data_IF_395300725062
#
_entry.id   IF_395300725062
#
_cell.length_a   1.000
_cell.length_b   1.000
_cell.length_c   1.000
_cell.angle_alpha   90.00
_cell.angle_beta   90.00
_cell.angle_gamma   90.00
#
_symmetry.space_group_name_H-M   'P 1'
#
loop_
_entity.id
_entity.type
_entity.pdbx_description
1 polymer ?
#
# COMPACT_ATOMS: atom_id res chain seq x y z
N UNK A 1 -27.63 -5.08 9.88
CA UNK A 1 -26.35 -4.42 9.64
C UNK A 1 -25.69 -3.85 10.48
N UNK A 2 -24.73 -4.07 10.68
CA UNK A 2 -23.78 -3.94 11.78
C UNK A 2 -23.05 -2.21 11.39
N UNK A 3 -22.67 -2.05 12.50
CA UNK A 3 -21.71 -0.23 12.23
C UNK A 3 -20.68 -0.88 10.86
N UNK A 4 -20.16 -1.60 11.06
CA UNK A 4 -18.61 -1.46 9.96
C UNK A 4 -19.47 -2.17 8.61
N UNK A 5 -20.64 -2.64 8.46
CA UNK A 5 -21.55 -2.94 7.11
C UNK A 5 -21.38 -1.49 6.73
N UNK A 6 -22.47 -0.68 7.75
CA UNK A 6 -22.80 0.95 7.31
C UNK A 6 -21.80 1.96 6.78
N UNK A 7 -20.90 1.50 7.79
CA UNK A 7 -19.54 2.32 7.01
C UNK A 7 -18.47 1.45 5.70
N UNK A 8 -18.66 0.76 5.55
CA UNK A 8 -18.24 0.24 3.46
C UNK A 8 -19.17 0.18 2.85
N UNK A 9 -21.01 0.27 3.62
CA UNK A 9 -21.72 0.90 1.84
C UNK A 9 -21.63 2.79 1.97
N UNK A 10 -21.22 3.06 3.05
CA UNK A 10 -20.84 5.05 2.81
C UNK A 10 -19.59 4.69 1.76
N UNK A 11 -18.86 3.98 2.29
CA UNK A 11 -17.24 4.00 1.60
C UNK A 11 -17.80 3.38 -0.40
N UNK A 12 -18.36 2.53 -0.14
CA UNK A 12 -19.01 2.23 -1.87
C UNK A 12 -19.73 3.26 -2.29
N UNK A 13 -20.76 3.69 -1.56
CA UNK A 13 -21.38 5.21 -2.16
C UNK A 13 -20.15 6.03 -2.41
N UNK A 14 -19.05 6.17 -1.99
CA UNK A 14 -18.42 6.92 -2.40
C UNK A 14 -18.61 8.07 -1.37
N UNK A 15 -19.00 8.04 -0.17
CA UNK A 15 -19.40 8.76 1.10
C UNK A 15 -18.39 9.00 1.56
N UNK A 16 -17.44 9.51 1.31
CA UNK A 16 -15.70 9.29 2.09
C UNK A 16 -15.66 9.89 3.32
N UNK A 17 -16.38 11.14 3.59
CA UNK A 17 -16.18 11.71 4.48
C UNK A 17 -17.50 10.81 6.12
N UNK A 18 -18.49 10.64 5.35
CA UNK A 18 -19.15 10.27 5.90
C UNK A 18 -18.92 8.62 6.99
N UNK A 19 -18.00 7.59 5.59
CA UNK A 19 -17.39 6.60 6.22
C UNK A 19 -16.62 6.46 6.99
N UNK A 20 -15.20 7.99 6.62
CA UNK A 20 -14.48 7.91 7.92
C UNK A 20 -15.32 7.84 9.30
N UNK A 21 -16.00 8.75 9.72
CA UNK A 21 -17.01 9.64 10.73
C UNK A 21 -17.63 8.04 11.61
N UNK A 22 -17.68 7.06 10.81
CA UNK A 22 -18.55 5.75 11.06
C UNK A 22 -17.47 4.72 11.50
N UNK A 23 -16.29 4.95 10.71
CA UNK A 23 -15.39 3.99 11.07
C UNK A 23 -14.59 3.96 12.74
N UNK A 24 -14.17 5.50 12.15
CA UNK A 24 -13.65 6.38 14.04
C UNK A 24 -14.99 5.75 14.79
N UNK A 25 -16.31 6.11 14.75
CA UNK A 25 -16.84 5.69 15.93
C UNK A 25 -17.11 4.03 16.32
N UNK A 26 -16.55 3.50 15.01
CA UNK A 26 -16.61 1.94 15.56
C UNK A 26 -15.56 2.00 16.31
N UNK A 27 -14.57 2.25 15.82
CA UNK A 27 -12.90 1.93 16.61
C UNK A 27 -13.30 2.31 18.18
N UNK A 28 -13.63 2.92 18.45
CA UNK A 28 -13.65 3.17 20.03
C UNK A 28 -14.27 2.03 20.78
N UNK A 29 -15.26 1.46 20.19
CA UNK A 29 -15.31 0.24 20.67
C UNK A 29 -14.63 -1.10 19.90
N UNK A 30 -14.25 -1.12 19.34
CA UNK A 30 -13.55 -1.90 18.60
C UNK A 30 -11.57 -1.90 18.41
N UNK A 31 -10.93 -1.43 18.94
CA UNK A 31 -9.94 -0.37 18.44
C UNK A 31 -8.75 -1.27 18.09
N UNK A 32 -9.06 -2.94 17.82
CA UNK A 32 -8.08 -3.52 17.40
C UNK A 32 -8.64 -4.27 15.93
N UNK A 33 -9.73 -3.72 15.80
CA UNK A 33 -10.49 -4.52 14.40
C UNK A 33 -9.22 -3.96 13.03
N UNK A 34 -8.71 -5.23 12.46
CA UNK A 34 -7.83 -4.70 11.75
C UNK A 34 -9.24 -4.34 10.22
N UNK A 35 -9.97 -4.97 9.77
CA UNK A 35 -10.50 -4.67 8.68
C UNK A 35 -11.07 -2.87 8.55
N UNK A 36 -11.27 -2.79 10.44
CA UNK A 36 -11.68 -1.30 9.91
C UNK A 36 -10.81 -0.54 10.71
N UNK A 37 -9.49 -1.00 10.93
CA UNK A 37 -8.40 0.12 10.72
C UNK A 37 -7.76 0.22 9.02
N UNK A 38 -7.66 -0.55 8.69
CA UNK A 38 -7.48 -0.20 7.44
C UNK A 38 -8.51 0.02 6.29
N UNK A 39 -9.45 0.06 6.67
CA UNK A 39 -10.87 0.30 5.94
C UNK A 39 -11.05 2.11 5.82
N UNK A 40 -10.28 2.45 7.14
CA UNK A 40 -10.19 3.64 7.61
C UNK A 40 -9.19 4.78 6.93
N UNK A 41 -8.35 4.20 7.08
CA UNK A 41 -6.77 4.32 6.24
C UNK A 41 -6.87 4.16 4.73
N UNK A 42 -7.56 3.52 4.00
CA UNK A 42 -7.85 3.58 2.97
C UNK A 42 -8.23 4.82 2.43
N UNK A 43 -9.83 4.94 3.00
CA UNK A 43 -10.66 5.95 2.84
C UNK A 43 -10.06 7.14 3.12
N UNK A 44 -9.46 7.61 3.98
CA UNK A 44 -8.54 9.03 4.12
C UNK A 44 -7.53 8.80 3.27
N UNK A 45 -6.58 7.71 2.55
CA UNK A 45 -6.41 7.75 1.30
C UNK A 45 -6.48 8.16 -0.13
N UNK A 46 -8.49 8.15 -0.09
CA UNK A 46 -9.24 8.49 -1.21
C UNK A 46 -8.96 9.77 -1.19
N UNK A 47 -9.28 10.48 0.11
CA UNK A 47 -9.66 11.91 0.53
C UNK A 47 -7.77 12.31 0.35
N UNK A 48 -7.33 12.12 -0.14
CA UNK A 48 -5.67 12.29 -0.31
C UNK A 48 -5.02 12.91 1.27
N UNK A 49 -5.64 12.23 2.27
CA UNK A 49 -4.96 12.54 3.55
C UNK A 49 -3.91 11.73 4.05
N UNK A 50 -3.14 11.44 3.21
CA UNK A 50 -1.87 10.38 3.47
C UNK A 50 -1.11 9.84 4.39
N UNK A 51 -0.98 11.04 5.26
CA UNK A 51 -0.24 11.16 6.71
C UNK A 51 -1.17 10.38 7.83
N UNK A 52 -2.32 10.79 7.82
CA UNK A 52 -3.60 10.23 8.22
C UNK A 52 -3.21 8.64 8.23
N UNK A 53 -3.68 8.36 7.22
CA UNK A 53 -3.83 7.18 6.48
C UNK A 53 -3.29 6.25 6.95
N UNK A 54 -1.26 6.75 6.98
CA UNK A 54 -0.27 5.86 7.48
C UNK A 54 -0.62 5.62 8.70
N UNK A 55 -0.69 6.65 9.77
CA UNK A 55 -1.14 5.98 11.34
C UNK A 55 -2.01 5.25 11.47
N UNK A 56 -2.73 5.13 10.63
CA UNK A 56 -4.03 4.03 10.76
C UNK A 56 -3.17 2.21 9.93
N UNK A 57 -2.64 2.22 8.69
CA UNK A 57 -1.61 1.54 8.85
C UNK A 57 -1.10 1.03 9.73
N UNK A 58 -0.22 1.85 10.67
CA UNK A 58 0.51 1.70 11.76
C UNK A 58 -0.05 0.83 12.70
N UNK A 59 -1.25 1.23 13.21
CA UNK A 59 -2.40 1.04 14.31
C UNK A 59 -2.19 -0.07 13.96
N UNK A 60 -2.72 -0.93 13.06
CA UNK A 60 -2.99 -1.92 11.85
C UNK A 60 -1.92 -3.00 12.38
N UNK A 61 -0.57 -2.80 11.82
CA UNK A 61 0.59 -3.78 11.89
C UNK A 61 1.08 -3.55 13.17
N UNK A 62 1.04 -2.89 14.13
CA UNK A 62 1.27 -2.95 15.26
C UNK A 62 0.77 -4.33 15.77
N UNK A 63 -0.47 -4.73 15.37
CA UNK A 63 -1.30 -6.00 15.81
C UNK A 63 -0.48 -7.27 14.98
N UNK A 64 -0.58 -7.32 13.30
CA UNK A 64 -0.40 -7.64 12.79
C UNK A 64 0.69 -7.30 11.54
N UNK A 65 2.24 -7.40 12.21
CA UNK A 65 3.05 -6.88 11.10
C UNK A 65 3.28 -6.62 10.04
N UNK A 66 3.31 -8.26 9.45
CA UNK A 66 3.15 -8.87 8.09
C UNK A 66 2.01 -8.64 7.41
N UNK A 67 0.58 -8.03 7.78
CA UNK A 67 -0.31 -8.10 6.90
C UNK A 67 -0.23 -7.26 5.66
N UNK A 68 0.20 -8.12 4.61
CA UNK A 68 0.56 -7.24 2.78
C UNK A 68 -0.68 -6.41 2.22
N UNK A 69 -1.56 -6.74 2.51
CA UNK A 69 -2.76 -5.89 1.88
C UNK A 69 -2.21 -4.47 2.58
N UNK A 70 -1.87 -4.09 4.06
CA UNK A 70 -1.82 -3.16 4.53
C UNK A 70 -0.65 -2.22 4.40
N UNK A 71 0.66 -3.44 4.07
CA UNK A 71 2.07 -2.80 3.98
C UNK A 71 1.97 -2.10 2.84
N UNK A 72 1.13 -2.91 1.47
CA UNK A 72 1.07 -2.07 -0.11
C UNK A 72 0.32 -1.20 0.10
N UNK A 73 -0.78 -0.98 0.66
CA UNK A 73 -1.42 0.44 1.35
C UNK A 73 -0.30 1.40 1.83
N UNK A 74 0.51 0.99 2.87
CA UNK A 74 1.40 2.21 3.34
C UNK A 74 2.22 2.31 1.78
N UNK A 75 2.61 0.93 1.15
CA UNK A 75 3.99 1.68 0.25
C UNK A 75 3.19 2.99 -0.99
N UNK A 76 2.15 2.27 -1.12
CA UNK A 76 0.96 3.76 -1.81
C UNK A 76 1.03 5.19 -1.20
N UNK A 77 0.57 5.36 -0.20
CA UNK A 77 0.44 6.32 1.11
C UNK A 77 2.29 6.88 1.02
N UNK A 78 3.02 6.35 1.19
CA UNK A 78 4.44 7.20 0.95
C UNK A 78 4.82 7.67 -0.23
N UNK A 79 4.34 6.76 -1.11
CA UNK A 79 4.70 7.32 -2.55
C UNK A 79 4.21 8.31 -3.02
N UNK A 80 2.77 8.88 -2.90
CA UNK A 80 2.13 10.00 -2.37
C UNK A 80 2.42 11.20 -1.69
N UNK A 81 2.94 10.80 -0.44
CA UNK A 81 3.92 12.01 0.07
C UNK A 81 4.88 12.33 -0.59
N UNK A 82 5.65 11.22 -1.06
CA UNK A 82 7.03 11.74 -1.45
C UNK A 82 8.18 11.29 -0.36
N UNK A 83 7.68 10.15 0.36
CA UNK A 83 8.24 9.67 1.08
C UNK A 83 8.85 8.20 0.43
N UNK A 84 9.81 8.07 -0.75
CA UNK A 84 10.17 7.31 -1.70
C UNK A 84 10.92 6.50 -0.89
N UNK A 85 12.02 7.22 -0.21
CA UNK A 85 13.03 5.90 0.64
C UNK A 85 12.00 5.06 1.71
N UNK A 86 11.12 5.50 2.43
CA UNK A 86 10.26 5.12 3.36
C UNK A 86 9.65 3.84 3.13
N UNK A 87 8.85 3.93 1.40
CA UNK A 87 8.01 3.42 0.46
C UNK A 87 9.11 2.15 -0.09
N UNK A 88 10.19 2.09 -0.35
CA UNK A 88 11.28 1.75 -0.67
C UNK A 88 11.69 0.64 0.27
N UNK A 89 11.88 0.71 1.52
CA UNK A 89 12.23 0.05 2.73
C UNK A 89 10.76 -0.85 3.06
N UNK A 90 9.69 -0.49 2.80
CA UNK A 90 8.58 -1.41 3.20
C UNK A 90 8.39 -2.63 2.09
N UNK A 91 8.71 -1.90 0.94
CA UNK A 91 9.06 -2.92 -0.11
C UNK A 91 10.04 -4.09 0.05
N UNK A 92 11.44 -4.06 0.11
CA UNK A 92 12.34 -4.46 0.52
C UNK A 92 11.98 -5.32 1.59
N UNK A 93 10.71 -5.10 3.27
CA UNK A 93 10.53 -5.91 3.87
C UNK A 93 9.76 -6.95 3.32
N UNK A 94 9.10 -6.48 2.60
CA UNK A 94 7.63 -7.92 1.82
C UNK A 94 8.69 -8.77 1.09
N UNK A 95 9.70 -8.33 0.25
CA UNK A 95 10.25 -8.81 -0.38
C UNK A 95 11.48 -10.08 -0.01
N UNK A 96 11.65 -9.76 1.27
CA UNK A 96 12.47 -11.05 2.31
C UNK A 96 12.03 -11.91 2.14
N UNK A 97 10.41 -12.02 2.77
CA UNK A 97 9.63 -13.74 2.76
C UNK A 97 8.92 -14.34 1.20
N UNK A 98 8.82 -13.25 0.81
CA UNK A 98 8.25 -13.60 -1.05
C UNK A 98 9.19 -12.58 -1.83
N UNK A 99 10.18 -12.78 -2.36
CA UNK A 99 11.40 -12.42 -3.15
C UNK A 99 10.75 -11.80 -5.42
N UNK A 100 9.83 -12.88 -5.25
CA UNK A 100 8.82 -12.84 -6.30
C UNK A 100 7.51 -12.35 -6.50
N UNK A 101 7.68 -11.55 -5.61
CA UNK A 101 6.04 -10.94 -5.36
C UNK A 101 5.68 -9.82 -6.44
N UNK A 102 5.21 -10.05 -7.46
CA UNK A 102 4.78 -9.38 -8.87
C UNK A 102 4.69 -7.44 -8.33
N UNK A 103 3.35 -7.58 -7.57
CA UNK A 103 2.95 -6.46 -6.81
C UNK A 103 3.82 -5.46 -6.29
N UNK A 104 5.12 -5.64 -5.78
CA UNK A 104 5.74 -5.70 -4.59
C UNK A 104 7.55 -5.18 -5.56
N UNK A 105 7.06 -6.27 -6.67
CA UNK A 105 8.57 -5.48 -7.30
C UNK A 105 8.28 -3.75 -8.52
N UNK A 106 7.20 -4.51 -8.67
CA UNK A 106 6.56 -2.96 -9.69
C UNK A 106 6.36 -2.00 -8.82
N UNK A 107 6.23 -1.94 -7.69
CA UNK A 107 6.03 -0.65 -6.50
C UNK A 107 7.59 0.00 -6.55
N UNK A 108 8.33 -1.46 -6.27
CA UNK A 108 10.07 -0.60 -6.36
C UNK A 108 10.49 -0.29 -7.34
N UNK A 109 10.09 -0.89 -8.30
CA UNK A 109 10.37 -0.45 -9.90
C UNK A 109 10.15 0.97 -9.82
N UNK A 110 8.91 1.25 -9.77
CA UNK A 110 8.43 2.98 -9.72
C UNK A 110 9.35 3.83 -9.00
N UNK A 111 9.36 3.19 -7.98
CA UNK A 111 10.44 3.89 -6.85
C UNK A 111 11.39 3.97 -6.82
N UNK A 112 12.32 3.38 -7.44
CA UNK A 112 13.57 3.53 -8.19
C UNK A 112 13.76 4.65 -9.20
N UNK A 113 13.12 4.21 -10.09
CA UNK A 113 12.97 5.36 -11.38
C UNK A 113 13.04 6.59 -10.85
N UNK A 114 11.79 6.75 -10.02
CA UNK A 114 11.64 8.33 -9.26
C UNK A 114 13.01 8.94 -8.63
N UNK A 115 13.96 8.12 -7.87
CA UNK A 115 15.04 8.02 -7.55
C UNK A 115 16.16 8.62 -8.42
N UNK A 116 16.07 8.55 -10.10
CA UNK A 116 16.76 7.85 -11.11
C UNK A 116 17.84 6.74 -10.39
N UNK A 117 17.09 5.91 -9.98
CA UNK A 117 18.15 4.30 -9.34
C UNK A 117 17.83 4.09 -10.61
N UNK A 118 18.68 3.98 -11.50
CA UNK A 118 18.28 3.40 -13.10
C UNK A 118 19.20 2.01 -12.42
N UNK A 119 20.43 1.64 -12.21
CA UNK A 119 20.97 0.48 -12.41
C UNK A 119 19.99 -0.63 -11.53
N UNK A 120 19.73 -0.30 -10.42
CA UNK A 120 18.89 -0.90 -9.71
C UNK A 120 17.38 -1.25 -9.98
N UNK A 121 17.11 -0.50 -10.89
CA UNK A 121 15.57 -0.65 -11.52
C UNK A 121 15.32 -1.55 -12.39
N UNK A 122 16.81 -1.77 -13.11
CA UNK A 122 17.27 -2.36 -14.32
C UNK A 122 17.43 -4.21 -13.51
N UNK A 123 18.06 -3.65 -12.01
CA UNK A 123 18.17 -5.58 -11.96
C UNK A 123 16.64 -5.90 -11.36
N UNK A 124 15.69 -4.99 -11.01
CA UNK A 124 14.22 -5.41 -10.51
C UNK A 124 13.34 -6.32 -11.60
N UNK A 125 13.94 -5.18 -13.37
CA UNK A 125 13.17 -5.42 -14.01
C UNK A 125 13.74 -7.03 -14.85
N UNK A 126 14.80 -7.41 -15.00
CA UNK A 126 15.17 -8.32 -15.25
C UNK A 126 15.24 -9.68 -14.28
N UNK A 127 14.62 -9.17 -12.79
CA UNK A 127 14.09 -10.01 -11.89
C UNK A 127 12.57 -10.56 -12.44
N UNK A 128 11.93 -9.36 -12.50
CA UNK A 128 10.72 -9.89 -13.18
C UNK A 128 10.71 -10.31 -14.26
N UNK A 129 11.61 -10.12 -14.87
CA UNK A 129 11.91 -10.92 -16.81
C UNK A 129 12.19 -12.52 -16.59
N UNK A 130 13.20 -12.58 -15.09
CA UNK A 130 13.54 -14.05 -15.08
C UNK A 130 12.20 -15.19 -14.86
N UNK A 131 11.14 -14.23 -14.23
CA UNK A 131 10.36 -15.35 -13.99
C UNK A 131 8.83 -14.66 -15.22
N UNK A 132 8.44 -13.98 -15.49
CA UNK A 132 7.88 -13.04 -16.59
C UNK A 132 8.75 -12.99 -18.01
N UNK A 133 8.89 -13.96 -18.66
CA UNK A 133 10.10 -13.73 -20.10
C UNK A 133 8.99 -12.78 -20.94
N UNK A 134 7.85 -12.94 -21.09
CA UNK A 134 7.10 -12.00 -22.12
C UNK A 134 6.50 -10.98 -21.69
N UNK A 135 6.67 -10.57 -20.58
CA UNK A 135 6.28 -9.06 -20.15
C UNK A 135 6.83 -8.05 -20.46
N UNK A 136 6.64 -7.77 -21.98
CA UNK A 136 6.49 -6.55 -22.34
C UNK A 136 6.60 -5.19 -22.35
N UNK A 137 6.21 -5.06 -21.14
CA UNK A 137 5.37 -3.87 -20.26
C UNK A 137 7.07 -3.73 -19.31
N UNK A 138 7.97 -4.69 -18.51
CA UNK A 138 8.44 -4.31 -18.13
C UNK A 138 10.32 -4.20 -19.13
N UNK A 139 10.14 -5.37 -20.40
CA UNK A 139 11.05 -4.93 -21.09
C UNK A 139 11.25 -3.89 -21.94
N UNK A 140 10.27 -3.01 -21.84
CA UNK A 140 9.97 -1.56 -22.70
C UNK A 140 10.92 -0.70 -21.34
N UNK A 141 11.17 -0.97 -20.21
CA UNK A 141 10.98 -0.36 -19.20
C UNK A 141 12.74 -0.69 -18.83
N UNK A 142 13.55 -1.31 -19.46
CA UNK A 142 14.77 -1.84 -19.28
C UNK A 142 15.92 -0.14 -20.08
N UNK A 143 16.53 0.37 -19.31
CA UNK A 143 16.95 1.47 -19.49
C UNK A 143 18.10 1.28 -20.24
N UNK A 144 18.70 1.04 -21.57
CA UNK A 144 19.76 0.54 -21.94
C UNK A 144 21.19 1.80 -22.25
#
# INVERSE_FOLDING_TARGET
MDELDHANNLFLEKKFQDAITKYAKFLENNPNNLIALNNIGYTLSKLKKFESAIEYYDKSLEIEPNDKLVLVNKISAFRKTGRINDAIEVCDKLLVNNPNELIVLYHKLRLLKKLNRFEESNQICNKILDTYPNNIEVRNELIK
#
